data_IF_773436896433
#
_entry.id   IF_773436896433
#
_cell.length_a   1.000
_cell.length_b   1.000
_cell.length_c   1.000
_cell.angle_alpha   90.00
_cell.angle_beta   90.00
_cell.angle_gamma   90.00
#
_symmetry.space_group_name_H-M   'P 1'
#
loop_
_entity.id
_entity.type
_entity.pdbx_description
1 polymer ?
#
# COMPACT_ATOMS: atom_id res chain seq x y z
N UNK A 1 16.40 28.84 -3.93
CA UNK A 1 15.09 28.14 -3.81
C UNK A 1 14.54 28.06 -2.42
N UNK A 2 15.09 27.40 -1.45
CA UNK A 2 14.62 27.40 -0.25
C UNK A 2 14.28 28.78 0.49
N UNK A 3 15.07 30.15 0.71
CA UNK A 3 15.15 31.23 1.10
C UNK A 3 13.72 32.05 0.34
N UNK A 4 13.85 31.82 -1.01
CA UNK A 4 13.04 32.57 -1.29
C UNK A 4 11.41 31.88 -1.47
N UNK A 5 11.13 30.87 -1.09
CA UNK A 5 10.06 29.78 -1.06
C UNK A 5 9.66 30.37 0.65
N UNK A 6 10.61 30.51 1.61
CA UNK A 6 10.45 30.45 3.12
C UNK A 6 9.86 32.28 3.11
N UNK A 7 10.98 33.16 2.24
CA UNK A 7 10.59 34.37 2.56
C UNK A 7 8.84 34.71 2.04
N UNK A 8 8.48 33.99 1.06
CA UNK A 8 7.19 34.24 0.27
C UNK A 8 6.06 32.96 0.99
N UNK A 9 6.06 32.55 1.69
CA UNK A 9 5.34 30.70 2.82
C UNK A 9 6.20 30.72 3.45
N UNK A 10 5.51 31.04 4.78
CA UNK A 10 5.90 29.99 6.04
C UNK A 10 5.12 29.44 6.56
N UNK A 11 4.19 29.14 5.80
CA UNK A 11 3.15 28.02 6.58
C UNK A 11 3.12 26.38 5.83
N UNK A 12 3.69 26.61 4.77
CA UNK A 12 4.02 24.69 3.96
C UNK A 12 5.58 24.66 4.47
N UNK A 13 5.64 23.29 4.78
CA UNK A 13 6.53 22.27 5.01
C UNK A 13 7.32 22.34 3.25
N UNK A 14 8.78 22.71 3.36
CA UNK A 14 9.29 22.22 2.07
C UNK A 14 9.80 21.02 1.74
N UNK A 15 9.55 20.82 0.83
CA UNK A 15 10.48 19.33 0.69
C UNK A 15 11.21 19.11 -0.72
N UNK A 16 12.26 18.53 -1.01
CA UNK A 16 13.10 18.25 -2.35
C UNK A 16 12.98 16.89 -2.81
N UNK A 17 12.45 16.83 -3.86
CA UNK A 17 12.29 15.18 -4.22
C UNK A 17 13.77 14.79 -4.58
N UNK A 18 14.47 14.32 -4.09
CA UNK A 18 16.14 14.03 -4.25
C UNK A 18 16.37 13.14 -3.26
N UNK A 19 16.87 11.89 -4.02
CA UNK A 19 17.22 10.85 -2.56
C UNK A 19 18.34 11.51 -1.81
N UNK A 20 18.35 11.16 -0.37
CA UNK A 20 19.37 11.29 0.78
C UNK A 20 20.70 12.28 0.51
N UNK A 21 21.01 11.79 -0.22
CA UNK A 21 22.32 12.86 -0.84
C UNK A 21 22.66 14.03 -0.22
N UNK A 22 21.74 14.88 -0.31
CA UNK A 22 21.45 16.15 0.25
C UNK A 22 21.31 16.39 1.78
N UNK A 23 21.02 15.29 2.29
CA UNK A 23 20.83 15.56 4.21
C UNK A 23 21.54 15.46 4.56
N UNK A 24 22.89 14.68 3.94
CA UNK A 24 24.17 14.25 4.84
C UNK A 24 24.92 15.93 4.96
N UNK A 25 24.12 17.08 4.11
CA UNK A 25 25.16 18.46 4.04
C UNK A 25 24.21 19.60 3.58
N UNK A 26 23.35 19.43 3.84
CA UNK A 26 22.10 20.25 4.86
C UNK A 26 20.96 20.15 5.30
N UNK A 27 20.59 19.35 5.67
CA UNK A 27 19.02 19.25 6.33
C UNK A 27 18.45 20.56 6.83
N UNK A 28 18.77 21.62 6.98
CA UNK A 28 18.87 22.88 7.22
C UNK A 28 17.89 23.31 6.36
N UNK A 29 17.90 22.76 4.71
CA UNK A 29 17.32 23.53 4.04
C UNK A 29 15.91 22.86 3.60
N UNK A 30 14.76 21.96 4.09
CA UNK A 30 14.34 20.95 4.23
C UNK A 30 13.57 21.01 5.33
N UNK A 31 11.97 21.43 5.39
CA UNK A 31 11.15 20.48 6.68
C UNK A 31 10.77 19.21 6.16
N UNK A 32 10.89 18.66 5.44
CA UNK A 32 10.94 16.92 5.23
C UNK A 32 11.88 16.86 4.42
N UNK A 33 12.27 15.15 5.19
CA UNK A 33 13.03 14.43 4.38
C UNK A 33 12.60 13.31 2.98
N UNK A 34 12.99 14.05 2.05
CA UNK A 34 12.73 12.90 0.32
C UNK A 34 14.10 11.75 0.53
N UNK A 35 12.75 10.76 0.27
CA UNK A 35 13.61 9.05 0.57
C UNK A 35 12.92 8.30 -0.75
N UNK A 36 13.74 7.95 -1.66
CA UNK A 36 13.69 7.45 -3.04
C UNK A 36 13.90 5.74 -2.35
N UNK A 37 13.37 4.70 -2.70
CA UNK A 37 13.05 3.28 -2.78
C UNK A 37 14.56 3.06 -1.55
N UNK A 38 13.55 2.06 -0.34
CA UNK A 38 13.99 1.51 0.35
C UNK A 38 14.46 -0.20 0.10
N UNK A 39 15.15 -0.51 0.76
CA UNK A 39 15.05 -2.20 0.03
C UNK A 39 14.08 -2.61 0.28
N UNK A 40 13.60 -3.85 -0.47
CA UNK A 40 12.29 -4.85 -1.09
C UNK A 40 12.09 -5.70 0.36
N UNK A 41 12.63 -5.91 1.43
CA UNK A 41 12.63 -6.63 2.69
C UNK A 41 11.84 -6.23 3.61
N UNK A 42 11.16 -4.75 3.27
CA UNK A 42 10.34 -3.96 3.78
C UNK A 42 11.29 -3.63 5.27
N UNK A 43 12.44 -3.54 5.18
CA UNK A 43 12.95 -3.52 6.27
C UNK A 43 13.09 -2.01 6.62
N UNK A 44 12.00 -0.86 6.82
CA UNK A 44 12.37 0.76 7.06
C UNK A 44 12.42 0.84 8.51
N UNK A 45 12.60 0.19 9.12
CA UNK A 45 12.26 0.28 11.22
C UNK A 45 13.98 -0.43 10.96
N UNK A 46 14.59 -0.99 10.49
CA UNK A 46 15.83 -1.74 10.76
C UNK A 46 16.69 -0.69 10.26
N UNK A 47 16.62 -0.24 8.69
CA UNK A 47 17.62 0.68 8.07
C UNK A 47 17.15 1.93 9.07
N UNK A 48 16.49 2.28 9.40
CA UNK A 48 16.03 3.75 10.24
C UNK A 48 16.35 5.10 9.61
N UNK A 49 15.71 4.95 8.31
CA UNK A 49 15.81 5.54 6.81
C UNK A 49 14.76 7.12 7.36
N UNK A 50 14.12 6.30 7.58
CA UNK A 50 12.71 7.36 8.26
C UNK A 50 13.29 7.95 9.25
N UNK A 51 14.01 7.31 10.32
CA UNK A 51 13.98 7.41 11.52
C UNK A 51 15.47 7.65 12.21
N UNK A 52 16.50 6.93 12.06
CA UNK A 52 17.91 6.65 12.79
C UNK A 52 18.70 8.13 11.82
N UNK A 53 18.61 7.62 10.89
CA UNK A 53 19.76 8.37 10.37
C UNK A 53 19.14 10.25 10.19
N UNK A 54 18.04 10.32 10.49
CA UNK A 54 17.79 11.77 10.43
C UNK A 54 16.80 11.70 12.12
N UNK A 55 16.68 10.89 13.32
CA UNK A 55 16.69 11.57 14.51
C UNK A 55 17.40 12.48 15.41
N UNK A 56 18.83 12.43 14.05
CA UNK A 56 19.73 13.86 14.96
C UNK A 56 19.61 15.09 14.02
N UNK A 57 18.27 14.84 13.34
CA UNK A 57 18.01 16.25 12.56
C UNK A 57 16.81 16.75 13.04
N UNK A 58 15.78 15.91 13.57
CA UNK A 58 14.48 16.23 14.26
C UNK A 58 13.50 16.34 13.15
N UNK A 59 13.79 15.62 11.97
CA UNK A 59 12.77 16.09 10.42
C UNK A 59 12.53 15.08 10.15
N UNK A 60 11.17 14.53 9.80
CA UNK A 60 10.12 13.70 9.27
C UNK A 60 10.82 13.55 7.89
N UNK A 61 10.31 11.82 7.48
CA UNK A 61 10.75 11.56 6.13
C UNK A 61 9.70 11.11 5.47
N UNK A 62 9.50 12.15 3.89
CA UNK A 62 8.38 11.10 3.27
C UNK A 62 9.15 10.43 2.51
N UNK A 63 8.55 9.05 1.97
CA UNK A 63 8.72 7.90 1.04
C UNK A 63 8.34 8.79 -0.83
N UNK A 64 8.31 9.99 -0.92
CA UNK A 64 7.79 10.45 -1.97
C UNK A 64 8.03 9.83 -3.24
N UNK A 65 8.62 8.69 -3.74
CA UNK A 65 9.25 7.76 -4.71
C UNK A 65 9.92 6.62 -3.83
N UNK A 66 8.84 5.57 -4.39
CA UNK A 66 8.90 4.24 -3.67
C UNK A 66 8.10 2.81 -4.55
N UNK A 67 8.59 1.45 -4.06
CA UNK A 67 7.56 0.53 -4.39
C UNK A 67 7.34 0.26 -5.60
N UNK A 68 8.60 0.19 -6.50
CA UNK A 68 8.08 0.40 -7.95
C UNK A 68 7.70 -0.75 -8.19
N UNK A 69 6.66 -1.22 -8.59
CA UNK A 69 5.73 -2.36 -9.87
C UNK A 69 6.74 -3.06 -10.65
N UNK A 70 7.73 -2.42 -11.38
CA UNK A 70 8.51 -2.09 -12.32
C UNK A 70 10.38 -3.49 -11.70
N UNK A 71 10.30 -3.31 -10.13
CA UNK A 71 11.21 -4.30 -10.00
C UNK A 71 10.85 -5.89 -10.43
N UNK A 72 10.41 -6.03 -11.33
CA UNK A 72 9.97 -7.48 -12.34
C UNK A 72 9.47 -6.57 -14.07
N UNK A 73 10.22 -7.49 -14.42
CA UNK A 73 10.10 -7.50 -16.25
C UNK A 73 9.17 -8.35 -16.59
N UNK A 74 8.72 -8.45 -17.64
CA UNK A 74 7.83 -9.05 -18.61
C UNK A 74 7.87 -10.13 -18.59
N UNK A 75 9.16 -10.40 -18.88
CA UNK A 75 9.77 -11.58 -18.67
C UNK A 75 10.02 -12.50 -17.41
N UNK A 76 10.54 -11.73 -16.43
CA UNK A 76 9.91 -12.28 -15.11
C UNK A 76 8.68 -12.56 -14.70
N UNK A 77 7.64 -11.91 -15.46
CA UNK A 77 6.56 -12.46 -14.90
C UNK A 77 5.80 -13.58 -15.93
N UNK A 78 6.61 -13.87 -17.09
CA UNK A 78 6.62 -15.53 -17.74
C UNK A 78 6.70 -16.70 -16.90
N UNK A 79 8.11 -16.04 -16.03
CA UNK A 79 8.93 -17.32 -15.43
C UNK A 79 8.56 -17.34 -14.45
N UNK A 80 8.16 -16.48 -13.39
CA UNK A 80 8.40 -16.21 -11.96
C UNK A 80 6.98 -15.86 -11.87
N UNK A 81 5.24 -16.30 -12.14
CA UNK A 81 4.46 -15.54 -11.86
C UNK A 81 4.00 -14.86 -10.48
N UNK A 82 4.72 -15.55 -9.49
CA UNK A 82 5.00 -15.35 -7.96
C UNK A 82 5.34 -13.89 -7.31
N UNK A 83 6.44 -13.56 -8.51
CA UNK A 83 6.61 -11.89 -8.06
C UNK A 83 5.77 -10.49 -7.80
N UNK A 84 4.38 -10.99 -8.30
CA UNK A 84 3.49 -10.19 -8.16
C UNK A 84 2.74 -10.15 -6.45
N UNK A 85 2.81 -11.48 -5.86
CA UNK A 85 2.54 -11.46 -4.73
C UNK A 85 3.58 -11.24 -3.65
N UNK A 86 4.77 -11.82 -4.11
CA UNK A 86 6.27 -10.56 -3.80
C UNK A 86 6.65 -9.62 -3.57
N UNK A 87 5.50 -8.61 -4.45
CA UNK A 87 5.79 -7.40 -4.72
C UNK A 87 4.89 -6.34 -3.47
N UNK A 88 3.29 -7.20 -3.31
CA UNK A 88 2.28 -6.94 -2.46
C UNK A 88 2.84 -7.09 -1.18
N UNK A 89 3.34 -8.33 -0.63
CA UNK A 89 4.18 -8.99 0.58
C UNK A 89 4.84 -7.51 1.17
N UNK A 90 5.79 -7.42 0.07
CA UNK A 90 6.69 -6.19 0.64
C UNK A 90 6.25 -5.00 0.35
N UNK A 91 5.48 -4.22 -0.25
CA UNK A 91 4.74 -2.97 0.02
C UNK A 91 4.00 -3.23 1.34
N UNK A 92 3.41 -4.51 1.93
CA UNK A 92 2.64 -4.06 3.00
C UNK A 92 3.93 -4.24 4.35
N UNK A 93 4.72 -4.87 3.93
CA UNK A 93 6.35 -4.95 5.10
C UNK A 93 6.67 -3.73 5.61
N UNK A 94 6.90 -2.99 4.06
CA UNK A 94 7.53 -1.68 4.17
C UNK A 94 6.58 -0.39 4.91
N UNK A 95 4.92 -0.80 4.34
CA UNK A 95 4.16 0.02 4.92
C UNK A 95 4.50 0.23 6.34
N UNK A 96 3.77 -1.53 6.74
CA UNK A 96 3.86 -1.74 8.41
C UNK A 96 4.82 -0.82 8.87
N UNK A 97 6.23 -1.04 8.62
CA UNK A 97 7.18 -1.13 9.39
C UNK A 97 7.33 0.89 8.98
N UNK A 98 6.88 1.48 7.98
CA UNK A 98 6.56 2.94 8.07
C UNK A 98 6.03 3.57 8.95
N UNK A 99 4.93 3.14 9.01
CA UNK A 99 3.55 3.49 9.98
C UNK A 99 3.91 3.50 11.62
N UNK A 100 4.75 2.37 11.93
CA UNK A 100 5.31 2.41 12.74
C UNK A 100 6.52 2.79 13.53
N UNK A 101 6.97 3.61 12.84
CA UNK A 101 8.58 4.40 12.62
C UNK A 101 8.30 6.02 13.54
N UNK A 102 8.38 6.43 14.19
CA UNK A 102 8.62 7.48 14.65
C UNK A 102 8.87 8.64 13.57
N UNK A 103 8.47 9.87 12.86
CA UNK A 103 8.66 10.79 12.14
C UNK A 103 8.56 10.02 10.36
N UNK A 104 7.78 8.89 10.52
CA UNK A 104 7.29 8.68 9.38
C UNK A 104 6.50 8.77 8.28
N UNK A 105 6.23 10.20 7.68
CA UNK A 105 5.07 10.48 7.21
C UNK A 105 4.36 9.28 6.07
N UNK A 106 4.99 8.59 5.07
CA UNK A 106 4.60 7.75 4.52
C UNK A 106 4.85 7.68 3.50
N UNK A 107 4.53 7.32 2.30
CA UNK A 107 5.09 6.11 1.15
C UNK A 107 4.11 6.47 -0.22
N UNK A 108 4.68 7.25 -1.78
CA UNK A 108 3.93 6.96 -2.50
C UNK A 108 4.78 6.16 -3.40
N UNK A 109 3.46 5.44 -3.90
CA UNK A 109 4.10 4.17 -4.93
C UNK A 109 4.39 4.58 -6.23
N UNK A 110 5.33 5.09 -7.06
CA UNK A 110 5.97 4.88 -8.58
C UNK A 110 5.36 3.56 -8.91
N UNK A 111 4.48 3.64 -10.21
CA UNK A 111 3.45 4.95 -10.10
C UNK A 111 2.14 4.47 -9.67
N UNK A 112 0.93 4.94 -9.92
CA UNK A 112 -0.51 5.06 -9.90
C UNK A 112 -1.07 4.59 -11.76
N UNK A 113 -0.26 4.90 -12.43
CA UNK A 113 -0.78 4.47 -13.68
C UNK A 113 0.38 3.90 -14.97
N UNK A 114 0.55 2.90 -15.40
CA UNK A 114 1.32 2.84 -16.54
C UNK A 114 1.87 3.78 -17.26
N UNK A 115 3.02 4.04 -17.66
CA UNK A 115 3.43 5.44 -17.99
C UNK A 115 3.29 4.97 -19.66
N UNK A 116 2.61 5.53 -20.88
CA UNK A 116 2.55 5.17 -21.82
C UNK A 116 2.28 6.93 -22.61
N UNK A 117 3.54 6.79 -23.69
CA UNK A 117 3.69 7.98 -24.65
C UNK A 117 2.82 7.66 -25.87
N UNK A 118 2.36 8.18 -26.52
CA UNK A 118 1.61 8.75 -27.48
C UNK A 118 2.91 9.60 -28.88
N UNK A 119 3.22 8.80 -29.71
CA UNK A 119 4.79 8.70 -30.64
C UNK A 119 3.85 9.61 -31.29
N UNK A 120 4.20 10.96 -31.75
CA UNK A 120 3.67 11.92 -32.08
C UNK A 120 4.39 11.38 -33.63
N UNK A 121 3.28 11.91 -34.93
CA UNK A 121 3.36 11.45 -35.97
C UNK A 121 5.09 10.94 -37.05
N UNK A 122 5.19 9.59 -37.96
CA UNK A 122 6.41 9.37 -37.91
C UNK A 122 7.90 10.49 -38.25
N UNK A 123 7.02 11.56 -38.47
CA UNK A 123 8.26 12.52 -38.49
C UNK A 123 9.02 13.12 -37.42
N UNK A 124 8.65 12.61 -36.59
CA UNK A 124 9.37 13.09 -34.88
C UNK A 124 10.49 12.22 -34.60
N UNK A 125 10.30 11.07 -35.21
CA UNK A 125 12.24 10.40 -34.59
C UNK A 125 13.26 10.77 -34.57
N UNK A 126 13.69 11.13 -33.36
CA UNK A 126 15.15 11.23 -32.85
C UNK A 126 15.29 9.67 -32.92
N UNK A 127 15.99 8.92 -33.06
CA UNK A 127 16.99 7.96 -33.46
C UNK A 127 16.85 6.80 -32.02
N UNK A 128 16.63 7.53 -30.74
CA UNK A 128 16.16 7.08 -29.27
C UNK A 128 14.78 6.65 -29.27
N UNK A 129 14.08 7.11 -29.68
CA UNK A 129 12.17 6.96 -30.01
C UNK A 129 12.01 5.95 -30.66
N UNK A 130 12.63 5.92 -32.09
CA UNK A 130 12.86 4.96 -33.01
C UNK A 130 13.00 3.46 -32.33
N UNK A 131 14.46 3.22 -32.02
CA UNK A 131 15.11 2.19 -31.29
C UNK A 131 13.74 2.09 -30.36
N UNK A 132 13.59 2.85 -29.15
CA UNK A 132 12.72 2.27 -28.29
C UNK A 132 11.35 2.10 -28.69
N UNK A 133 10.72 2.51 -29.92
CA UNK A 133 9.50 1.89 -30.62
C UNK A 133 9.52 0.46 -31.38
N UNK A 134 11.09 0.39 -31.54
CA UNK A 134 11.10 -1.22 -32.06
C UNK A 134 11.03 -1.82 -31.09
N UNK A 135 11.88 -2.02 -30.20
CA UNK A 135 12.35 -2.77 -29.18
C UNK A 135 11.42 -2.76 -28.32
N UNK A 136 10.91 -1.78 -27.42
CA UNK A 136 9.55 -2.25 -26.68
C UNK A 136 8.52 -2.73 -27.38
N UNK A 137 8.43 -3.84 -26.63
CA UNK A 137 6.94 -4.43 -26.95
C UNK A 137 5.84 -4.09 -26.47
N UNK A 138 4.88 -3.66 -27.47
CA UNK A 138 3.71 -3.51 -26.70
C UNK A 138 3.08 -4.38 -26.58
N UNK A 139 2.64 -4.37 -24.83
CA UNK A 139 1.64 -4.58 -24.35
C UNK A 139 0.17 -4.19 -24.70
N UNK A 140 0.03 -4.54 -25.92
CA UNK A 140 -1.69 -4.44 -26.30
C UNK A 140 -1.30 -2.78 -26.44
N UNK A 141 -0.55 -2.07 -26.98
CA UNK A 141 -0.84 -0.75 -27.27
C UNK A 141 -1.24 -0.77 -28.68
N UNK A 142 -1.81 -0.09 -29.32
CA UNK A 142 -2.56 0.24 -30.43
C UNK A 142 -2.16 1.66 -30.95
N UNK A 143 -1.75 1.67 -32.50
CA UNK A 143 -1.50 2.43 -32.80
C UNK A 143 0.23 3.52 -32.42
N UNK A 144 0.06 4.48 -32.62
CA UNK A 144 1.41 5.02 -32.39
C UNK A 144 1.29 5.83 -30.75
N UNK A 145 0.64 4.99 -30.00
CA UNK A 145 1.64 4.56 -28.74
C UNK A 145 2.56 3.61 -28.29
N UNK A 146 3.53 4.12 -27.41
CA UNK A 146 4.72 3.32 -26.57
C UNK A 146 4.75 3.31 -25.41
N UNK A 147 4.69 1.76 -24.72
CA UNK A 147 4.73 2.30 -23.25
C UNK A 147 6.57 2.23 -22.93
N UNK A 148 6.44 3.33 -22.34
CA UNK A 148 8.03 3.52 -21.58
C UNK A 148 7.88 2.58 -20.37
N UNK A 149 6.76 2.51 -19.32
CA UNK A 149 6.93 1.90 -18.06
C UNK A 149 5.41 1.12 -17.84
N UNK A 150 5.63 0.17 -17.50
CA UNK A 150 4.77 -0.85 -16.72
C UNK A 150 4.31 -0.83 -15.31
N UNK A 151 5.01 0.34 -14.75
CA UNK A 151 4.84 0.52 -13.15
C UNK A 151 3.49 0.95 -12.57
N UNK A 152 2.86 1.07 -12.99
CA UNK A 152 1.23 1.59 -12.39
C UNK A 152 0.49 0.68 -11.42
N UNK A 153 -0.15 0.85 -11.18
CA UNK A 153 -1.19 -0.39 -10.21
C UNK A 153 -1.99 -0.29 -10.83
N UNK A 154 -2.23 0.41 -11.65
CA UNK A 154 -3.27 0.23 -13.07
C UNK A 154 -2.91 0.39 -14.18
N UNK A 155 -3.08 0.14 -15.18
CA UNK A 155 -2.88 0.16 -16.31
C UNK A 155 -3.22 1.93 -17.09
N UNK A 156 -3.01 2.26 -19.04
CA UNK A 156 -2.81 2.97 -19.04
C UNK A 156 -4.43 3.22 -19.65
N UNK A 157 -5.76 2.48 -19.83
CA UNK A 157 -6.80 2.17 -19.38
C UNK A 157 -7.24 2.27 -17.94
N UNK A 158 -6.75 2.46 -16.70
CA UNK A 158 -7.64 2.18 -15.97
C UNK A 158 -7.96 0.83 -15.69
N UNK A 159 -7.60 -0.30 -16.07
CA UNK A 159 -7.75 -0.90 -15.44
C UNK A 159 -6.87 -1.87 -14.36
N UNK A 160 -7.61 -2.23 -13.45
CA UNK A 160 -6.73 -2.53 -12.52
C UNK A 160 -6.05 -4.21 -12.30
N UNK A 161 -4.82 -3.56 -12.10
CA UNK A 161 -3.85 -4.45 -11.96
C UNK A 161 -3.73 -5.56 -10.57
N UNK A 162 -3.26 -6.71 -10.58
CA UNK A 162 -2.85 -7.33 -9.20
C UNK A 162 -2.59 -6.54 -7.71
N UNK A 163 -1.33 -5.73 -8.24
CA UNK A 163 -1.11 -4.64 -7.82
C UNK A 163 -1.58 -3.62 -7.08
N UNK A 164 -2.74 -3.29 -7.66
CA UNK A 164 -3.91 -2.49 -7.45
C UNK A 164 -4.70 -2.82 -5.92
N UNK A 165 -5.23 -4.65 -5.87
CA UNK A 165 -5.57 -5.15 -4.48
C UNK A 165 -4.65 -4.80 -3.84
N UNK A 166 -3.45 -5.03 -4.39
CA UNK A 166 -2.16 -5.46 -3.02
C UNK A 166 -2.15 -4.11 -2.75
N UNK A 167 -1.85 -3.05 -3.22
CA UNK A 167 -1.80 -1.58 -2.45
C UNK A 167 -3.25 -1.00 -1.34
N UNK A 168 -4.40 -1.64 -2.03
CA UNK A 168 -5.35 -1.80 -1.13
C UNK A 168 -5.44 -1.91 0.25
N UNK A 169 -4.93 -3.28 -0.33
CA UNK A 169 -4.48 -4.31 0.94
C UNK A 169 -3.46 -3.47 2.11
N UNK A 170 -2.63 -3.30 1.67
CA UNK A 170 -1.42 -2.85 2.47
C UNK A 170 -1.57 -1.42 2.94
N UNK A 171 -2.02 -0.24 2.27
CA UNK A 171 -2.73 0.40 3.08
C UNK A 171 -4.44 0.59 4.02
N UNK A 172 -4.87 -0.49 3.79
CA UNK A 172 -6.15 -0.31 4.32
C UNK A 172 -5.98 0.01 5.85
N UNK A 173 -6.94 1.02 6.23
CA UNK A 173 -6.58 1.69 8.00
C UNK A 173 -7.06 1.12 8.85
N UNK A 174 -7.60 -0.33 8.55
CA UNK A 174 -7.92 -1.52 9.18
C UNK A 174 -7.70 -2.59 9.16
N UNK A 175 -6.51 -2.87 10.10
CA UNK A 175 -6.05 -3.96 9.92
C UNK A 175 -5.96 -5.52 11.33
N UNK A 176 -6.98 -6.23 10.48
CA UNK A 176 -6.95 -7.52 11.59
C UNK A 176 -5.76 -8.03 12.04
N UNK A 177 -5.05 -8.11 13.16
CA UNK A 177 -3.82 -8.73 13.84
C UNK A 177 -4.45 -10.43 13.59
N UNK A 178 -4.35 -11.14 13.03
CA UNK A 178 -4.94 -12.50 13.60
C UNK A 178 -4.52 -13.47 12.37
N UNK A 179 -4.01 -14.98 12.66
CA UNK A 179 -3.70 -15.67 11.59
C UNK A 179 -4.99 -16.25 10.68
N UNK A 180 -4.61 -16.79 9.55
CA UNK A 180 -5.81 -16.95 8.69
C UNK A 180 -6.33 -17.95 8.98
N UNK A 181 -6.09 -19.14 9.90
CA UNK A 181 -6.73 -20.00 10.52
C UNK A 181 -7.42 -19.97 11.58
N UNK A 182 -8.80 -19.36 12.19
CA UNK A 182 -9.09 -19.09 13.46
C UNK A 182 -9.36 -20.14 14.15
N UNK A 183 -9.23 -20.21 15.28
CA UNK A 183 -9.33 -21.04 16.51
C UNK A 183 -10.34 -20.64 16.92
N UNK A 184 -11.38 -21.90 17.38
CA UNK A 184 -12.47 -21.03 17.58
C UNK A 184 -13.66 -22.06 18.57
N UNK A 185 -14.56 -21.95 19.67
CA UNK A 185 -15.06 -22.74 20.29
C UNK A 185 -16.77 -22.24 19.55
N UNK A 186 -17.47 -23.61 19.46
CA UNK A 186 -18.64 -23.34 18.71
C UNK A 186 -19.77 -22.88 20.32
N UNK A 187 -20.77 -22.50 19.55
CA UNK A 187 -21.23 -21.41 20.37
C UNK A 187 -20.83 -20.41 21.36
N UNK A 188 -19.59 -19.74 20.34
CA UNK A 188 -19.21 -18.71 21.44
C UNK A 188 -18.71 -17.95 20.73
N UNK A 189 -18.57 -16.46 21.10
CA UNK A 189 -17.95 -15.25 20.46
C UNK A 189 -16.35 -15.61 20.21
N UNK A 190 -16.30 -15.09 18.47
CA UNK A 190 -14.54 -14.76 18.29
C UNK A 190 -14.52 -13.47 18.76
N UNK A 191 -13.03 -13.54 18.87
CA UNK A 191 -12.26 -12.21 19.70
C UNK A 191 -11.23 -12.09 18.48
N UNK A 192 -11.14 -10.66 17.74
CA UNK A 192 -10.10 -10.55 16.51
C UNK A 192 -9.59 -9.29 16.96
N UNK A 193 -8.36 -9.16 17.17
CA UNK A 193 -7.03 -8.38 17.03
C UNK A 193 -7.14 -7.36 16.07
N UNK A 194 -7.65 -6.34 16.24
CA UNK A 194 -7.83 -4.96 15.30
C UNK A 194 -6.73 -3.85 15.51
N UNK A 195 -6.07 -3.08 14.54
CA UNK A 195 -5.24 -1.97 14.26
C UNK A 195 -5.97 -1.27 13.79
N UNK A 196 -6.59 -0.18 14.34
CA UNK A 196 -7.12 0.87 13.73
C UNK A 196 -5.73 2.20 13.39
N UNK A 197 -5.70 2.17 12.12
CA UNK A 197 -4.79 2.86 11.24
C UNK A 197 -5.18 4.15 10.92
N UNK A 198 -6.25 4.59 11.67
CA UNK A 198 -6.95 5.94 11.09
C UNK A 198 -6.15 6.81 11.41
N UNK A 199 -6.05 8.03 10.17
CA UNK A 199 -5.67 9.05 11.56
C UNK A 199 -6.58 10.07 12.10
N UNK A 200 -7.62 9.84 11.92
CA UNK A 200 -8.75 10.87 12.87
C UNK A 200 -9.48 10.16 12.95
N UNK A 201 -10.19 8.91 12.57
CA UNK A 201 -11.76 8.11 12.60
C UNK A 201 -11.51 7.00 13.88
N UNK A 202 -12.27 7.10 14.49
CA UNK A 202 -12.27 6.16 15.47
C UNK A 202 -13.52 5.24 14.62
N UNK A 203 -12.95 3.73 15.06
CA UNK A 203 -13.01 2.63 14.82
C UNK A 203 -14.75 2.41 14.26
N UNK A 204 -15.53 3.05 15.86
CA UNK A 204 -17.09 2.94 15.63
C UNK A 204 -17.69 4.04 15.10
N UNK A 205 -16.90 4.57 14.23
CA UNK A 205 -17.31 5.33 13.11
C UNK A 205 -17.32 4.80 11.54
N UNK A 206 -17.32 3.60 11.22
CA UNK A 206 -17.40 3.13 10.20
C UNK A 206 -18.21 2.22 10.90
N UNK A 207 -18.88 0.98 9.59
CA UNK A 207 -19.13 0.31 9.28
C UNK A 207 -18.85 -1.52 8.97
N UNK A 208 -18.85 -2.50 9.84
CA UNK A 208 -18.55 -3.92 9.73
C UNK A 208 -19.75 -4.17 9.64
N UNK A 209 -19.73 -5.97 8.50
CA UNK A 209 -20.30 -6.98 9.07
C UNK A 209 -19.72 -8.05 8.77
N UNK A 210 -20.43 -9.35 9.11
CA UNK A 210 -19.81 -11.26 8.93
C UNK A 210 -20.45 -11.37 8.37
N UNK A 211 -19.72 -12.41 7.22
CA UNK A 211 -20.73 -13.62 6.72
C UNK A 211 -20.02 -14.77 7.02
N UNK A 212 -21.09 -15.43 7.78
CA UNK A 212 -20.59 -16.93 8.10
C UNK A 212 -21.82 -17.93 7.47
N UNK A 213 -21.56 -18.93 6.29
CA UNK A 213 -21.95 -20.04 5.74
C UNK A 213 -23.24 -19.35 4.92
N UNK A 214 -23.07 -18.20 4.27
CA UNK A 214 -23.82 -17.48 3.28
C UNK A 214 -24.86 -16.31 4.06
N UNK A 215 -24.73 -16.27 5.74
CA UNK A 215 -25.28 -15.31 6.35
C UNK A 215 -24.61 -14.21 6.71
N UNK A 216 -25.06 -13.05 6.00
CA UNK A 216 -24.34 -11.98 6.31
C UNK A 216 -25.25 -10.67 7.71
N UNK A 217 -24.48 -10.49 8.59
CA UNK A 217 -24.86 -10.01 9.71
C UNK A 217 -24.20 -8.46 9.95
N UNK A 218 -24.74 -7.60 10.61
CA UNK A 218 -24.50 -6.39 10.93
C UNK A 218 -22.94 -6.54 12.22
N UNK A 219 -22.06 -6.06 12.25
CA UNK A 219 -20.98 -6.07 13.26
C UNK A 219 -20.42 -5.00 13.70
N UNK A 220 -21.34 -5.22 15.31
CA UNK A 220 -21.34 -3.99 16.00
C UNK A 220 -19.50 -3.68 16.70
N UNK A 221 -18.96 -2.09 16.18
CA UNK A 221 -17.86 -1.83 16.63
C UNK A 221 -17.54 -1.33 17.48
N UNK A 222 -17.23 -1.17 18.68
CA UNK A 222 -16.70 -0.80 19.91
C UNK A 222 -15.25 0.43 19.36
N UNK A 223 -15.55 1.74 20.30
CA UNK A 223 -14.61 2.34 20.06
C UNK A 223 -13.03 2.03 19.96
N UNK A 224 -12.35 2.32 19.35
CA UNK A 224 -10.84 1.99 18.45
C UNK A 224 -10.01 3.05 18.37
N UNK A 225 -9.40 3.97 18.82
CA UNK A 225 -8.95 5.47 18.58
C UNK A 225 -7.91 5.48 17.44
N UNK A 226 -7.91 6.68 16.45
CA UNK A 226 -6.67 6.48 15.49
C UNK A 226 -5.36 5.93 16.43
N UNK A 227 -4.68 4.92 15.51
CA UNK A 227 -3.16 4.56 15.80
C UNK A 227 -3.63 3.67 16.96
N UNK A 228 -4.13 2.97 17.68
CA UNK A 228 -4.68 2.24 18.41
C UNK A 228 -5.03 0.48 18.36
N UNK A 229 -4.66 0.00 18.90
CA UNK A 229 -4.77 -1.68 18.77
C UNK A 229 -6.22 -1.94 19.56
N UNK A 230 -7.50 -2.42 19.40
CA UNK A 230 -8.37 -3.27 20.05
C UNK A 230 -8.95 -4.33 19.55
N UNK A 231 -9.90 -4.66 19.88
CA UNK A 231 -10.94 -5.56 19.93
C UNK A 231 -12.39 -5.39 18.79
N UNK A 232 -12.59 -6.74 18.32
CA UNK A 232 -13.45 -6.76 17.60
C UNK A 232 -14.19 -8.19 18.15
N UNK A 233 -15.29 -8.04 18.31
CA UNK A 233 -16.30 -9.77 19.25
C UNK A 233 -17.43 -9.85 18.16
N UNK A 234 -17.08 -11.19 17.06
CA UNK A 234 -17.89 -11.63 16.35
C UNK A 234 -19.06 -12.39 17.05
N UNK A 235 -20.41 -12.08 16.99
CA UNK A 235 -21.28 -13.08 18.10
C UNK A 235 -21.15 -14.27 18.14
N UNK A 236 -21.54 -15.61 19.04
CA UNK A 236 -21.50 -16.34 19.15
C UNK A 236 -22.18 -17.03 17.82
N UNK A 237 -21.82 -18.37 16.84
CA UNK A 237 -22.27 -18.70 16.17
C UNK A 237 -22.36 -20.23 16.59
N UNK A 238 -23.08 -21.53 15.81
CA UNK A 238 -22.40 -22.90 15.98
C UNK A 238 -21.39 -22.88 14.87
N UNK A 239 -20.08 -22.68 15.12
CA UNK A 239 -18.74 -22.63 14.47
C UNK A 239 -19.06 -24.20 14.09
N UNK A 240 -18.07 -24.01 12.75
CA UNK A 240 -17.85 -25.53 12.33
C UNK A 240 -16.27 -25.37 11.74
N UNK A 241 -15.74 -26.91 11.93
CA UNK A 241 -14.18 -26.53 11.02
C UNK A 241 -13.91 -26.86 10.05
N UNK A 242 -13.46 -25.76 9.50
CA UNK A 242 -12.88 -25.61 7.89
C UNK A 242 -14.14 -24.69 6.97
N UNK A 243 -15.27 -24.21 7.86
CA UNK A 243 -15.90 -23.07 7.21
C UNK A 243 -15.18 -21.94 7.45
N UNK A 244 -15.56 -21.27 6.56
CA UNK A 244 -15.18 -20.07 5.77
C UNK A 244 -16.07 -18.59 7.13
N UNK A 245 -14.97 -17.95 7.72
CA UNK A 245 -15.97 -16.69 8.38
C UNK A 245 -15.07 -15.75 7.32
N UNK A 246 -15.93 -14.62 6.78
CA UNK A 246 -15.75 -13.36 6.01
C UNK A 246 -16.24 -12.51 6.92
N UNK A 247 -15.22 -11.52 6.85
CA UNK A 247 -15.40 -9.74 8.01
C UNK A 247 -15.03 -8.78 7.09
N UNK A 248 -15.96 -7.83 6.56
CA UNK A 248 -16.21 -6.33 6.15
C UNK A 248 -16.23 -5.35 6.60
N UNK A 249 -15.48 -4.15 6.29
CA UNK A 249 -15.30 -2.70 6.76
C UNK A 249 -15.55 -1.88 5.88
N UNK A 250 -16.74 -0.99 5.69
CA UNK A 250 -17.24 -0.35 5.24
C UNK A 250 -17.05 1.27 5.71
N UNK A 251 -16.76 2.29 5.04
CA UNK A 251 -17.14 4.16 5.17
C UNK A 251 -18.55 4.23 5.55
N UNK A 252 -18.33 5.33 6.49
CA UNK A 252 -19.92 5.79 6.64
C UNK A 252 -20.79 6.01 5.85
N UNK A 253 -20.35 6.16 4.13
CA UNK A 253 -20.94 5.91 3.05
C UNK A 253 -20.89 5.07 2.85
N UNK A 254 -20.72 3.37 3.08
CA UNK A 254 -20.83 2.33 2.76
C UNK A 254 -20.08 2.30 1.57
N UNK A 255 -18.81 2.60 1.54
CA UNK A 255 -17.74 2.18 0.42
C UNK A 255 -16.64 1.23 1.28
N UNK A 256 -16.54 0.03 0.69
CA UNK A 256 -15.98 -0.83 1.09
C UNK A 256 -14.31 -0.52 1.05
N UNK A 257 -13.87 -0.87 2.84
CA UNK A 257 -12.49 -0.47 3.01
C UNK A 257 -12.06 -1.49 2.69
N UNK A 258 -12.22 -2.87 3.20
CA UNK A 258 -11.11 -4.09 3.42
C UNK A 258 -12.41 -5.27 4.12
N UNK A 259 -11.71 -6.43 3.30
CA UNK A 259 -12.54 -7.63 3.09
C UNK A 259 -10.83 -8.86 3.60
N UNK A 260 -11.60 -9.41 4.98
CA UNK A 260 -11.04 -10.72 5.52
C UNK A 260 -11.22 -11.58 5.36
N UNK A 261 -11.04 -12.78 5.16
CA UNK A 261 -11.52 -14.15 5.28
C UNK A 261 -10.39 -15.32 5.88
N UNK A 262 -11.34 -15.84 6.51
CA UNK A 262 -10.17 -16.73 7.74
C UNK A 262 -11.27 -18.34 7.63
N UNK A 263 -10.47 -19.42 7.67
CA UNK A 263 -10.91 -20.54 7.82
C UNK A 263 -10.99 -20.92 9.55
N UNK A 264 -11.89 -21.77 9.96
CA UNK A 264 -12.17 -22.10 10.90
C UNK A 264 -11.37 -22.80 11.51
N UNK A 265 -10.79 -23.23 12.38
CA UNK A 265 -10.12 -24.37 12.50
C UNK A 265 -8.90 -24.63 11.54
N UNK A 266 -8.82 -26.04 11.12
CA UNK A 266 -7.90 -26.28 10.46
C UNK A 266 -8.86 -26.43 8.74
N UNK A 267 -7.91 -26.36 7.82
CA UNK A 267 -8.75 -26.48 6.63
C UNK A 267 -8.99 -27.83 5.95
N UNK A 268 -10.22 -28.13 5.33
CA UNK A 268 -10.54 -29.56 5.14
C UNK A 268 -9.57 -29.37 3.95
N UNK A 269 -8.72 -30.55 4.02
CA UNK A 269 -8.09 -31.42 2.74
C UNK A 269 -8.91 -32.05 1.83
N UNK A 270 -9.14 -31.90 1.06
CA UNK A 270 -10.02 -32.56 0.26
C UNK A 270 -9.23 -33.57 -0.55
#
# INVERSE_FOLDING_TARGET
>A
CWDWIKATDTTRPVIFSYPGSAVEKKAEIFDILSMHYQNVYGNVGQWGMATRNFQGHGIPALFDEWAHPACYTYATLQTDPNIREFWGKSLDMMWSGLFNAPGGLGGAIWGYVDETFSLPEPKFGTSFWKEFARTAKPLDYQGNCVGYGEWGIVDVWRRQKPEFWSTKKAYSPVRLLVEDNLSFTTGQELMLTIHNRFDHTNLNEIHATYTYRGVTKSLELQPVAPHTKGMIVIPAEQWENGETLQVEFFTAANELIDVYRFVLGTEKII
#
